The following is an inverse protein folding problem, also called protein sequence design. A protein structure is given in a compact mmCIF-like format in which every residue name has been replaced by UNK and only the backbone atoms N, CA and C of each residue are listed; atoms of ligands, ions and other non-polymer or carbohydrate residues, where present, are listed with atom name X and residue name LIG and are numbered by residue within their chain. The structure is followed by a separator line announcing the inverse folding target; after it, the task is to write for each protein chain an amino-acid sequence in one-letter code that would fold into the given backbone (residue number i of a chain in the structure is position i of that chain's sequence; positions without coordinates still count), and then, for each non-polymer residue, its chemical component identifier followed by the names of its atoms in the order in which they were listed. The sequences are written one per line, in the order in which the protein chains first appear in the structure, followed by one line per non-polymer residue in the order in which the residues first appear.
data_IF_097246692615
#
_entry.id   IF_097246692615
#
_cell.length_a   1.000
_cell.length_b   1.000
_cell.length_c   1.000
_cell.angle_alpha   90.00
_cell.angle_beta   90.00
_cell.angle_gamma   90.00
#
_symmetry.space_group_name_H-M   'P 1'
#
loop_
_entity.id
_entity.type
_entity.pdbx_description
1 polymer ?
#
# COMPACT_ATOMS: atom_id res chain seq x y z
N UNK A 1 -1.72 -5.15 20.92
CA UNK A 1 -1.64 -5.56 19.07
C UNK A 1 -0.55 -6.38 19.07
N UNK A 2 -0.22 -6.88 18.15
CA UNK A 2 0.74 -7.69 17.60
C UNK A 2 2.00 -6.88 17.16
N UNK A 3 2.16 -6.27 16.82
CA UNK A 3 2.97 -5.27 15.85
C UNK A 3 3.29 -4.54 17.22
N UNK A 4 2.78 -4.02 18.42
CA UNK A 4 3.81 -3.32 19.19
C UNK A 4 4.32 -4.31 20.34
N UNK A 5 4.08 -5.64 20.44
CA UNK A 5 4.24 -6.38 21.33
C UNK A 5 5.57 -7.10 20.79
N UNK A 6 5.71 -7.06 19.73
CA UNK A 6 6.74 -7.48 18.84
C UNK A 6 7.95 -6.68 17.84
N UNK A 7 7.88 -5.40 18.43
CA UNK A 7 8.20 -4.07 17.71
C UNK A 7 8.64 -4.54 16.38
N UNK A 8 7.37 -4.62 15.41
CA UNK A 8 6.96 -4.78 14.13
C UNK A 8 6.19 -3.77 13.83
N UNK A 9 6.39 -3.34 12.53
CA UNK A 9 5.48 -2.28 11.72
C UNK A 9 4.23 -2.25 10.96
N UNK A 10 3.01 -2.10 11.12
CA UNK A 10 1.92 -2.66 9.64
C UNK A 10 3.05 -2.05 8.72
N UNK A 11 2.66 -2.42 7.53
CA UNK A 11 3.79 -2.06 5.96
C UNK A 11 2.20 -1.40 5.31
N UNK A 12 1.00 -2.85 5.19
CA UNK A 12 0.03 -2.52 4.40
C UNK A 12 -1.62 -3.16 5.15
N UNK A 13 -2.30 -1.79 5.07
CA UNK A 13 -3.87 -2.51 5.19
C UNK A 13 -4.49 -2.66 3.89
N UNK A 14 -4.26 -3.72 3.32
CA UNK A 14 -4.61 -4.41 2.17
C UNK A 14 -6.29 -4.09 1.66
N UNK A 15 -7.39 -5.05 2.65
CA UNK A 15 -8.29 -4.90 2.97
C UNK A 15 -8.79 -5.70 4.16
N UNK A 16 -10.14 -5.95 4.64
CA UNK A 16 -10.62 -6.15 5.67
C UNK A 16 -10.16 -7.62 6.19
N UNK A 17 -9.23 -7.73 6.92
CA UNK A 17 -8.76 -8.82 7.24
C UNK A 17 -7.58 -9.43 6.68
N UNK A 18 -6.80 -8.61 5.72
CA UNK A 18 -5.53 -8.34 5.36
C UNK A 18 -4.35 -7.43 5.35
N UNK A 19 -3.74 -7.35 6.69
CA UNK A 19 -2.68 -6.75 6.95
C UNK A 19 -1.32 -7.41 6.79
N UNK A 20 -0.04 -6.48 5.98
CA UNK A 20 0.97 -7.04 6.06
C UNK A 20 2.18 -5.97 7.40
N UNK A 21 3.00 -6.52 7.66
CA UNK A 21 3.81 -6.48 8.56
C UNK A 21 4.93 -6.56 8.09
N UNK A 22 6.05 -5.55 8.41
CA UNK A 22 7.19 -5.29 8.49
C UNK A 22 8.48 -5.29 10.05
N UNK A 23 9.33 -5.85 9.79
CA UNK A 23 10.14 -5.56 10.73
C UNK A 23 11.59 -6.35 10.75
N UNK A 24 12.27 -6.46 11.93
CA UNK A 24 13.51 -7.06 12.23
C UNK A 24 12.77 -9.25 11.83
N UNK A 25 13.81 -9.76 11.31
CA UNK A 25 13.92 -11.51 11.69
C UNK A 25 12.96 -11.93 12.21
N UNK A 26 13.81 -11.10 13.22
CA UNK A 26 12.81 -11.63 14.76
C UNK A 26 11.65 -11.37 15.50
N UNK A 27 11.60 -10.53 14.65
CA UNK A 27 10.12 -9.17 15.59
C UNK A 27 9.11 -9.89 13.95
N UNK A 28 9.50 -10.22 13.17
CA UNK A 28 8.53 -11.07 12.37
C UNK A 28 7.95 -12.75 12.33
N UNK A 29 9.43 -13.17 13.05
CA UNK A 29 9.12 -14.98 13.52
C UNK A 29 8.22 -14.82 14.88
N UNK A 30 8.61 -14.00 15.56
CA UNK A 30 7.41 -13.54 17.04
C UNK A 30 6.19 -13.32 15.88
N UNK A 31 6.08 -12.15 15.38
CA UNK A 31 4.96 -11.88 15.22
C UNK A 31 3.82 -12.96 14.42
N UNK A 32 4.76 -13.73 14.09
CA UNK A 32 3.77 -14.90 13.08
C UNK A 32 3.26 -15.74 14.32
N UNK A 33 3.65 -16.35 14.97
CA UNK A 33 3.09 -17.09 15.99
C UNK A 33 2.28 -16.10 16.95
N UNK A 34 2.69 -14.82 17.95
CA UNK A 34 1.66 -14.33 18.42
C UNK A 34 0.53 -13.70 17.49
N UNK A 35 0.43 -13.54 16.09
CA UNK A 35 -0.85 -13.43 15.19
C UNK A 35 -1.69 -14.41 15.26
N UNK A 36 -1.30 -16.01 15.29
CA UNK A 36 -1.69 -17.21 15.55
C UNK A 36 -2.33 -17.31 16.31
N UNK A 37 -2.08 -16.86 17.60
CA UNK A 37 -2.59 -17.23 19.22
C UNK A 37 -3.73 -16.37 19.12
N UNK A 38 -3.97 -15.56 18.56
CA UNK A 38 -4.97 -13.64 18.82
C UNK A 38 -6.20 -14.35 17.80
N UNK A 39 -6.07 -15.56 16.78
CA UNK A 39 -6.83 -15.73 15.92
C UNK A 39 -6.89 -15.97 14.65
N UNK A 40 -5.47 -15.07 14.28
CA UNK A 40 -5.42 -15.27 12.15
C UNK A 40 -5.37 -16.79 11.40
N UNK A 41 -6.19 -16.53 11.18
CA UNK A 41 -6.47 -17.63 10.13
C UNK A 41 -5.06 -18.00 9.32
N UNK A 42 -4.53 -17.09 9.08
CA UNK A 42 -3.23 -17.26 7.93
C UNK A 42 -1.93 -16.11 8.32
N UNK A 43 -0.82 -16.82 8.29
CA UNK A 43 0.17 -15.81 9.09
C UNK A 43 1.45 -16.56 7.74
N UNK A 44 1.68 -15.72 6.83
CA UNK A 44 2.40 -16.30 6.15
C UNK A 44 3.77 -14.88 5.98
N UNK A 45 4.97 -15.69 6.09
CA UNK A 45 6.36 -15.15 5.59
C UNK A 45 6.33 -14.53 4.12
N UNK A 46 6.39 -13.17 3.97
CA UNK A 46 6.87 -13.02 2.18
C UNK A 46 8.36 -13.19 1.89
N UNK A 47 8.70 -13.53 0.60
CA UNK A 47 9.76 -13.61 0.54
C UNK A 47 10.04 -12.07 -0.18
N UNK A 48 10.82 -11.36 0.34
CA UNK A 48 10.91 -9.75 -0.05
C UNK A 48 12.27 -9.60 0.62
N UNK A 49 13.18 -8.67 0.09
CA UNK A 49 14.60 -8.23 0.25
C UNK A 49 14.68 -7.60 1.35
N UNK A 50 13.40 -6.70 2.03
CA UNK A 50 14.12 -5.82 3.01
C UNK A 50 12.68 -5.81 3.64
N UNK A 51 12.47 -4.97 4.80
CA UNK A 51 11.71 -4.31 5.85
C UNK A 51 10.65 -3.07 5.15
N UNK A 52 10.41 -3.15 3.87
CA UNK A 52 9.38 -2.03 2.96
C UNK A 52 8.11 -1.24 3.58
N UNK A 53 7.98 -0.23 3.38
CA UNK A 53 6.71 0.36 4.39
C UNK A 53 7.14 0.70 6.02
N UNK A 54 8.34 0.29 6.57
CA UNK A 54 8.35 0.49 7.69
C UNK A 54 9.67 1.56 7.78
N UNK A 55 9.82 1.81 9.61
CA UNK A 55 11.44 2.76 10.03
C UNK A 55 12.47 2.22 9.04
N UNK A 56 12.68 0.90 9.30
CA UNK A 56 13.66 0.44 8.42
C UNK A 56 14.44 0.99 7.18
N UNK A 57 13.09 1.43 6.32
CA UNK A 57 13.65 2.41 5.00
C UNK A 57 14.05 3.75 5.46
N UNK A 58 13.86 4.15 6.38
CA UNK A 58 14.38 5.77 6.58
C UNK A 58 15.45 6.43 5.61
N UNK A 59 16.42 5.31 5.80
CA UNK A 59 17.90 6.05 4.84
C UNK A 59 17.09 6.24 3.58
N UNK A 60 16.71 4.84 2.98
CA UNK A 60 16.28 4.55 1.26
C UNK A 60 15.29 6.10 1.10
N UNK A 61 14.51 6.56 2.03
CA UNK A 61 13.53 7.39 1.88
C UNK A 61 14.43 9.12 1.83
N UNK A 62 15.36 9.33 2.62
CA UNK A 62 16.28 10.08 2.42
C UNK A 62 17.13 10.42 1.27
N UNK A 63 17.54 9.44 0.78
CA UNK A 63 18.19 9.55 -0.69
C UNK A 63 17.41 9.67 -1.67
N UNK A 64 16.06 9.38 -1.18
CA UNK A 64 15.08 9.49 -2.86
C UNK A 64 14.46 10.69 -2.51
N UNK A 65 13.97 11.61 -1.50
CA UNK A 65 14.61 13.07 -0.85
C UNK A 65 15.18 13.52 -1.94
N UNK A 66 16.08 13.35 -1.79
CA UNK A 66 17.40 14.10 -2.46
C UNK A 66 17.45 14.26 -3.64
N UNK A 67 16.85 12.86 -4.53
CA UNK A 67 16.95 12.81 -6.09
C UNK A 67 15.48 13.96 -6.00
N UNK A 68 14.28 13.42 -5.69
CA UNK A 68 13.18 14.45 -5.96
C UNK A 68 13.16 15.50 -5.93
N UNK A 69 14.34 16.34 -4.99
CA UNK A 69 14.74 17.82 -4.94
C UNK A 69 15.14 17.64 -6.20
N UNK A 70 15.65 17.17 -7.37
CA UNK A 70 16.45 17.44 -8.76
C UNK A 70 14.77 17.23 -9.75
N UNK A 71 14.08 16.69 -9.23
CA UNK A 71 12.92 16.97 -10.50
C UNK A 71 11.76 17.37 -10.25
N UNK A 72 11.33 18.23 -11.29
CA UNK A 72 9.96 19.38 -11.38
C UNK A 72 9.05 18.28 -12.02
N UNK A 73 8.10 18.31 -10.71
CA UNK A 73 6.88 17.59 -10.79
C UNK A 73 6.00 18.92 -10.78
N UNK A 74 4.97 18.62 -11.36
CA UNK A 74 3.45 19.19 -11.92
C UNK A 74 2.69 18.94 -11.03
N UNK A 75 1.76 19.99 -10.81
CA UNK A 75 0.27 19.72 -10.44
C UNK A 75 -0.25 18.51 -11.02
N UNK A 76 -1.03 17.30 -10.44
CA UNK A 76 -1.53 16.70 -11.79
C UNK A 76 -3.03 17.27 -12.09
N UNK A 77 -3.27 16.56 -13.32
CA UNK A 77 -4.74 17.16 -14.20
C UNK A 77 -5.86 15.79 -13.59
N UNK A 78 -5.57 15.30 -12.82
CA UNK A 78 -7.22 14.50 -12.50
C UNK A 78 -6.52 14.54 -10.85
N UNK A 79 -7.32 13.65 -9.77
CA UNK A 79 -7.33 13.34 -8.50
C UNK A 79 -6.38 12.38 -8.87
N UNK A 80 -5.09 11.92 -7.76
CA UNK A 80 -4.24 10.73 -7.17
C UNK A 80 -4.47 10.67 -5.96
N UNK A 81 -4.78 9.32 -5.97
CA UNK A 81 -5.11 9.00 -4.41
C UNK A 81 -4.13 8.17 -4.05
N UNK A 82 -3.30 8.91 -2.73
CA UNK A 82 -1.49 8.58 -2.30
C UNK A 82 -2.02 7.22 -1.67
N UNK A 83 -0.92 6.20 -1.67
CA UNK A 83 -0.96 5.36 -0.79
C UNK A 83 -0.64 5.82 0.89
N UNK A 84 0.11 6.97 1.44
CA UNK A 84 0.56 7.11 2.36
C UNK A 84 -1.23 8.15 3.44
N UNK A 85 -1.98 8.37 2.49
CA UNK A 85 -2.54 9.17 3.41
C UNK A 85 -4.11 8.88 3.13
N UNK A 86 -4.44 7.71 1.71
CA UNK A 86 -5.64 7.43 1.56
C UNK A 86 -6.51 8.84 1.03
N UNK A 87 -5.97 9.37 0.25
CA UNK A 87 -6.34 10.43 0.17
C UNK A 87 -6.14 11.03 -0.96
N UNK A 88 -6.67 12.20 -1.77
CA UNK A 88 -6.00 13.43 -3.15
C UNK A 88 -4.69 13.90 -2.55
N UNK A 89 -4.01 13.94 -3.45
CA UNK A 89 -2.82 14.84 -3.27
C UNK A 89 -3.23 16.22 -4.84
N UNK A 90 -3.26 17.28 -4.04
CA UNK A 90 -3.15 18.12 -5.22
C UNK A 90 -2.53 19.18 -5.80
N UNK A 91 -1.30 19.30 -5.02
CA UNK A 91 0.06 20.30 -5.26
C UNK A 91 1.46 19.17 -5.28
N UNK A 92 1.96 20.13 -6.10
CA UNK A 92 3.08 19.40 -6.12
C UNK A 92 4.13 19.02 -5.10
N UNK A 93 3.94 19.87 -4.48
CA UNK A 93 4.16 19.70 -3.05
C UNK A 93 4.20 18.56 -2.29
N UNK A 94 3.07 18.39 -2.20
CA UNK A 94 2.15 17.32 -1.61
C UNK A 94 2.53 15.61 -2.14
N UNK A 95 2.82 15.61 -3.26
CA UNK A 95 3.29 14.25 -4.09
C UNK A 95 4.69 14.39 -3.88
N UNK A 96 5.57 15.35 -3.62
CA UNK A 96 7.21 14.98 -3.09
C UNK A 96 7.43 14.57 -1.99
N UNK A 97 6.56 15.47 -0.86
CA UNK A 97 6.45 14.39 0.48
C UNK A 97 5.82 13.37 0.52
N UNK A 98 4.32 13.26 -0.39
CA UNK A 98 4.21 11.55 -0.24
C UNK A 98 5.02 10.26 -0.37
N UNK A 99 5.90 10.92 -1.51
CA UNK A 99 6.62 9.75 -2.07
C UNK A 99 7.65 9.74 -1.33
N UNK A 100 8.57 10.70 -0.88
CA UNK A 100 9.48 10.56 0.36
C UNK A 100 8.74 9.70 1.32
N UNK A 101 7.55 10.25 2.16
CA UNK A 101 7.14 9.41 3.17
C UNK A 101 6.80 7.69 2.98
N UNK A 102 6.01 7.64 1.39
CA UNK A 102 5.62 6.13 1.31
C UNK A 102 6.60 5.08 1.31
N UNK A 103 7.71 5.19 0.86
CA UNK A 103 9.15 4.22 1.35
C UNK A 103 9.12 4.02 2.82
N UNK A 104 8.73 4.44 4.07
CA UNK A 104 8.67 4.17 5.18
C UNK A 104 7.40 4.42 5.91
N UNK A 105 6.80 4.39 5.67
CA UNK A 105 5.30 4.65 6.20
C UNK A 105 4.35 3.42 5.36
N UNK A 106 2.71 3.37 5.92
CA UNK A 106 2.20 2.44 5.54
C UNK A 106 1.40 2.55 4.50
N UNK A 107 1.09 1.83 3.54
CA UNK A 107 0.33 1.74 2.30
C UNK A 107 -0.76 1.18 2.56
N UNK A 108 -2.35 2.50 2.95
CA UNK A 108 -3.52 2.47 3.11
C UNK A 108 -4.95 2.45 2.07
N UNK A 109 -4.46 1.11 1.15
CA UNK A 109 -4.55 0.80 -0.05
C UNK A 109 -6.16 0.39 0.04
N UNK A 110 -6.97 -0.48 1.65
CA UNK A 110 -8.17 0.08 2.09
C UNK A 110 -8.95 1.11 2.12
N UNK A 111 -8.28 2.03 2.84
CA UNK A 111 -8.57 3.17 2.99
C UNK A 111 -8.76 4.26 1.74
N UNK A 112 -8.00 4.20 0.95
CA UNK A 112 -7.82 4.69 -0.60
C UNK A 112 -9.38 4.15 -1.44
N UNK A 113 -9.30 3.34 -1.20
CA UNK A 113 -10.68 2.26 -1.91
C UNK A 113 -11.72 2.71 -1.69
N UNK A 114 -11.95 2.58 -0.19
CA UNK A 114 -12.79 3.29 0.45
C UNK A 114 -13.42 4.95 0.50
N UNK A 115 -12.07 5.18 0.36
CA UNK A 115 -12.22 6.86 -0.11
C UNK A 115 -12.99 7.52 -1.59
N UNK A 116 -12.65 6.13 -2.61
CA UNK A 116 -12.84 6.56 -4.22
C UNK A 116 -14.70 5.85 -4.26
N UNK A 117 -14.60 4.74 -3.52
CA UNK A 117 -15.93 4.09 -3.52
C UNK A 117 -16.99 5.38 -3.17
N UNK A 118 -16.47 6.04 -2.13
CA UNK A 118 -17.59 6.81 -1.18
C UNK A 118 -17.73 8.24 -1.89
N UNK A 119 -17.15 8.32 -3.28
CA UNK A 119 -17.27 9.14 -4.33
C UNK A 119 -18.38 9.17 -5.44
N UNK A 120 -18.34 7.70 -5.48
CA UNK A 120 -19.32 6.91 -6.30
C UNK A 120 -18.88 6.69 -7.90
N UNK A 121 -17.48 6.75 -7.63
CA UNK A 121 -16.75 5.82 -8.32
C UNK A 121 -16.92 3.82 -8.17
N UNK A 122 -17.38 3.25 -9.76
CA UNK A 122 -17.47 2.28 -9.36
C UNK A 122 -16.83 1.01 -10.08
N UNK A 123 -16.59 2.03 -11.09
CA UNK A 123 -15.63 1.32 -12.36
C UNK A 123 -14.30 1.32 -12.16
N UNK A 124 -13.03 0.41 -12.42
CA UNK A 124 -11.96 0.69 -12.10
C UNK A 124 -11.34 -0.23 -13.24
N UNK A 125 -9.86 -0.32 -13.05
CA UNK A 125 -8.92 -0.49 -14.59
C UNK A 125 -7.47 -0.91 -13.36
N UNK A 126 -7.34 -1.90 -13.37
CA UNK A 126 -6.23 -2.53 -13.04
C UNK A 126 -5.22 -2.69 -14.23
N UNK A 127 -3.98 -1.57 -13.94
CA UNK A 127 -3.05 -2.04 -15.34
C UNK A 127 -1.39 -2.90 -14.85
N UNK A 128 -1.46 -3.49 -15.11
CA UNK A 128 0.05 -4.67 -14.81
C UNK A 128 -0.25 -6.36 -15.08
N UNK A 129 0.66 -6.97 -14.63
CA UNK A 129 0.49 -8.48 -14.60
C UNK A 129 -0.20 -8.85 -13.48
N UNK A 130 -1.10 -9.78 -13.80
CA UNK A 130 -1.39 -10.42 -12.06
C UNK A 130 -3.06 -9.63 -12.21
N UNK A 131 -3.51 -9.97 -11.18
CA UNK A 131 -4.92 -9.34 -10.74
C UNK A 131 -4.97 -9.46 -9.08
N UNK A 132 -4.10 -8.79 -8.74
CA UNK A 132 -3.73 -8.72 -6.96
C UNK A 132 -5.07 -7.76 -6.32
N UNK A 133 -4.93 -6.62 -7.56
CA UNK A 133 -5.23 -5.28 -6.79
C UNK A 133 -7.36 -5.37 -7.09
N UNK A 134 -7.89 -6.45 -8.22
CA UNK A 134 -8.71 -7.14 -7.95
C UNK A 134 -9.40 -7.73 -7.11
N UNK A 135 -8.58 -8.95 -6.88
CA UNK A 135 -8.85 -9.93 -5.78
C UNK A 135 -8.74 -8.66 -4.27
N UNK A 136 -7.98 -7.46 -4.32
CA UNK A 136 -7.87 -7.01 -3.02
C UNK A 136 -9.59 -5.99 -3.17
N UNK A 137 -9.61 -5.42 -4.24
CA UNK A 137 -11.23 -4.82 -4.12
C UNK A 137 -11.90 -5.58 -3.64
N UNK A 138 -12.71 -7.13 -4.65
CA UNK A 138 -13.43 -7.83 -4.29
C UNK A 138 -13.23 -8.12 -2.92
N UNK A 139 -12.77 -7.90 -2.04
CA UNK A 139 -12.68 -7.99 -0.49
C UNK A 139 -13.13 -6.40 0.09
N UNK A 140 -12.78 -4.97 -0.47
CA UNK A 140 -13.27 -4.09 -0.13
C UNK A 140 -15.10 -4.23 -0.16
N UNK A 141 -15.14 -4.18 -1.80
CA UNK A 141 -16.49 -3.94 -1.93
C UNK A 141 -16.90 -4.94 -3.19
N UNK A 142 -17.21 -5.74 -3.13
CA UNK A 142 -17.52 -7.15 -4.32
C UNK A 142 -18.87 -6.24 -5.44
N UNK A 143 -18.62 -5.40 -5.24
CA UNK A 143 -19.91 -4.48 -6.58
C UNK A 143 -19.14 -3.92 -7.20
N UNK A 144 -17.64 -3.81 -7.10
CA UNK A 144 -17.23 -2.82 -7.64
C UNK A 144 -16.42 -3.20 -8.83
N UNK A 145 -16.03 -3.21 -10.14
CA UNK A 145 -15.80 -3.84 -11.54
C UNK A 145 -14.91 -3.37 -11.61
N UNK A 146 -14.08 -4.39 -11.64
CA UNK A 146 -12.52 -4.37 -11.65
C UNK A 146 -12.17 -5.02 -13.89
N UNK A 147 -11.72 -4.53 -14.34
CA UNK A 147 -11.21 -4.43 -15.37
C UNK A 147 -9.84 -4.77 -14.85
N UNK A 148 -9.09 -5.83 -15.49
CA UNK A 148 -7.31 -5.97 -15.50
C UNK A 148 -7.20 -5.88 -16.75
N UNK A 149 -5.86 -4.95 -17.35
CA UNK A 149 -5.10 -4.52 -18.03
C UNK A 149 -3.53 -5.13 -18.30
N UNK A 150 -3.33 -6.65 -18.72
CA UNK A 150 -1.75 -6.55 -18.76
C UNK A 150 -1.41 -6.68 -20.37
N UNK A 151 -1.99 -6.81 -20.86
CA UNK A 151 -1.11 -6.20 -22.17
C UNK A 151 -2.22 -5.73 -23.59
N UNK A 152 -1.67 -5.51 -24.60
CA UNK A 152 -2.31 -4.53 -25.66
C UNK A 152 -3.02 -5.17 -26.09
N UNK A 153 -3.51 -6.71 -26.12
CA UNK A 153 -4.72 -6.94 -26.31
C UNK A 153 -5.73 -7.02 -25.36
N UNK A 154 -5.80 -6.42 -24.40
CA UNK A 154 -7.11 -6.39 -23.55
C UNK A 154 -7.13 -5.20 -23.50
N UNK A 155 -6.77 -4.14 -24.02
CA UNK A 155 -7.28 -2.90 -24.47
C UNK A 155 -8.33 -2.81 -25.62
N UNK A 156 -9.24 -3.86 -26.51
CA UNK A 156 -9.95 -4.13 -27.20
C UNK A 156 -11.13 -4.67 -26.97
#
# INVERSE_FOLDING_TARGET
DVCTAVEAEVANINCPGQIVISGSVESIARARVLAQEKGAKLAVELEVSGAFHSSFMQEASLKLAQELEKINISTPKFPVICNVTGKPVLTAQEIKQNLIQQVSTSVLWEDSIKFILARGVSNFIEFGPGKVLKGLMRRIDSRAQVVNIEKKADLI
#
